data_IF_250144739626
#
_entry.id   IF_250144739626
#
_cell.length_a   1.000
_cell.length_b   1.000
_cell.length_c   1.000
_cell.angle_alpha   90.00
_cell.angle_beta   90.00
_cell.angle_gamma   90.00
#
_symmetry.space_group_name_H-M   'P 1'
#
loop_
_entity.id
_entity.type
_entity.pdbx_description
1 polymer ?
#
# COMPACT_ATOMS: atom_id res chain seq x y z
N UNK A 1 -11.48 2.00 -16.87
CA UNK A 1 -10.20 0.48 -16.55
C UNK A 1 -11.88 -0.48 -16.66
N UNK A 2 -11.67 -1.73 -17.26
CA UNK A 2 -12.79 -2.40 -16.35
C UNK A 2 -12.39 -2.93 -15.03
N UNK A 3 -13.00 -3.90 -14.40
CA UNK A 3 -13.06 -4.33 -13.23
C UNK A 3 -12.35 -4.82 -12.87
N UNK A 4 -11.97 -6.12 -14.08
CA UNK A 4 -11.01 -7.15 -13.62
C UNK A 4 -9.51 -6.77 -14.21
N UNK A 5 -9.54 -5.64 -15.15
CA UNK A 5 -8.55 -4.46 -15.41
C UNK A 5 -7.68 -3.82 -13.97
N UNK A 6 -8.44 -3.60 -13.18
CA UNK A 6 -8.32 -2.60 -11.76
C UNK A 6 -7.85 -4.38 -11.45
N UNK A 7 -8.57 -5.32 -10.87
CA UNK A 7 -7.88 -6.36 -9.93
C UNK A 7 -6.99 -6.64 -10.62
N UNK A 8 -6.50 -6.83 -11.95
CA UNK A 8 -5.07 -7.31 -12.06
C UNK A 8 -4.18 -6.73 -12.13
N UNK A 9 -4.09 -4.79 -12.18
CA UNK A 9 -3.39 -4.37 -11.71
C UNK A 9 -2.76 -4.00 -10.54
N UNK A 10 -4.31 -4.20 -9.35
CA UNK A 10 -4.27 -3.95 -8.08
C UNK A 10 -3.04 -5.67 -7.49
N UNK A 11 -3.24 -6.57 -8.17
CA UNK A 11 -2.82 -7.57 -8.13
C UNK A 11 -1.17 -7.28 -7.98
N UNK A 12 -0.49 -6.74 -9.27
CA UNK A 12 0.59 -6.88 -9.74
C UNK A 12 1.17 -5.75 -8.79
N UNK A 13 0.87 -4.90 -8.37
CA UNK A 13 1.16 -4.04 -7.40
C UNK A 13 1.33 -4.13 -6.11
N UNK A 14 0.11 -5.23 -5.49
CA UNK A 14 0.53 -5.73 -4.59
C UNK A 14 1.93 -7.15 -4.30
N UNK A 15 1.75 -7.97 -5.67
CA UNK A 15 2.87 -8.61 -5.83
C UNK A 15 4.40 -8.39 -6.01
N UNK A 16 4.46 -6.96 -6.64
CA UNK A 16 5.76 -6.06 -6.25
C UNK A 16 6.01 -5.81 -4.98
N UNK A 17 4.84 -5.33 -4.13
CA UNK A 17 5.62 -4.53 -2.73
C UNK A 17 5.63 -6.08 -2.09
N UNK A 18 5.18 -7.12 -1.75
CA UNK A 18 5.60 -8.39 -1.14
C UNK A 18 6.76 -8.71 -1.74
N UNK A 19 7.22 -8.84 -2.95
CA UNK A 19 8.90 -9.16 -2.94
C UNK A 19 9.51 -8.53 -2.88
N UNK A 20 9.61 -7.09 -2.13
CA UNK A 20 10.19 -6.37 -1.81
C UNK A 20 11.17 -7.00 -0.50
N UNK A 21 13.04 -6.74 -0.34
CA UNK A 21 13.46 -7.57 0.62
C UNK A 21 13.01 -6.64 1.99
N UNK A 22 12.52 -5.34 2.24
CA UNK A 22 12.68 -4.19 3.01
C UNK A 22 11.23 -5.08 3.92
N UNK A 23 10.18 -5.10 3.17
CA UNK A 23 8.88 -5.97 3.45
C UNK A 23 8.63 -7.14 3.74
N UNK A 24 10.05 -8.59 3.22
CA UNK A 24 10.25 -9.37 3.41
C UNK A 24 10.80 -9.26 5.05
N UNK A 25 11.86 -8.34 5.56
CA UNK A 25 12.07 -8.43 7.08
C UNK A 25 11.16 -7.97 7.94
N UNK A 26 9.71 -7.54 7.91
CA UNK A 26 8.60 -7.29 8.37
C UNK A 26 7.29 -8.50 8.21
N UNK A 27 7.44 -9.31 9.14
CA UNK A 27 6.61 -10.30 8.49
C UNK A 27 4.97 -10.63 8.77
N UNK A 28 5.20 -9.48 9.46
CA UNK A 28 3.45 -8.64 9.43
C UNK A 28 3.00 -7.65 8.61
N UNK A 29 3.80 -7.05 7.70
CA UNK A 29 3.83 -6.53 6.75
C UNK A 29 3.58 -7.03 5.65
N UNK A 30 4.58 -8.46 5.61
CA UNK A 30 4.23 -9.55 4.21
C UNK A 30 2.44 -10.20 4.35
N UNK A 31 2.68 -10.29 5.59
CA UNK A 31 1.53 -11.28 5.57
C UNK A 31 0.25 -10.26 5.67
N UNK A 32 0.59 -9.08 5.80
CA UNK A 32 -0.82 -7.85 5.24
C UNK A 32 -0.55 -8.31 4.09
N UNK A 33 0.06 -7.87 3.05
CA UNK A 33 -0.07 -7.61 1.65
C UNK A 33 -0.45 -9.17 1.47
N UNK A 34 0.06 -10.36 1.65
CA UNK A 34 -0.81 -11.44 1.08
C UNK A 34 -2.17 -11.86 1.74
N UNK A 35 -2.23 -11.34 2.95
CA UNK A 35 -3.97 -11.27 3.26
C UNK A 35 -4.83 -10.31 2.28
N UNK A 36 -4.16 -9.08 1.57
CA UNK A 36 -4.99 -8.73 1.06
C UNK A 36 -5.01 -8.78 -0.40
N UNK A 37 -3.88 -9.54 -0.70
CA UNK A 37 -3.83 -10.13 -1.92
C UNK A 37 -4.77 -11.03 -2.30
N UNK A 38 -5.24 -12.25 -1.23
CA UNK A 38 -5.77 -13.27 -1.17
C UNK A 38 -7.53 -12.91 -1.01
N UNK A 39 -7.81 -11.43 -0.35
CA UNK A 39 -9.50 -11.47 -0.47
C UNK A 39 -9.56 -10.25 -1.44
N UNK A 40 -8.36 -10.06 -2.27
CA UNK A 40 -8.65 -9.12 -4.33
C UNK A 40 -9.16 -10.68 -4.56
N UNK A 41 -8.57 -11.39 -4.91
CA UNK A 41 -9.02 -12.91 -5.35
C UNK A 41 -9.96 -13.25 -5.26
N UNK A 42 -10.64 -13.27 -3.85
CA UNK A 42 -11.71 -13.74 -3.56
C UNK A 42 -12.90 -12.78 -3.59
N UNK A 43 -13.05 -11.89 -3.78
CA UNK A 43 -14.06 -10.67 -3.99
C UNK A 43 -13.86 -10.18 -5.06
N UNK A 44 -12.79 -10.11 -5.76
CA UNK A 44 -12.90 -9.23 -7.29
C UNK A 44 -13.37 -7.55 -6.55
N UNK A 45 -13.19 -7.04 -5.63
CA UNK A 45 -13.55 -5.87 -5.23
C UNK A 45 -12.08 -4.93 -5.16
N UNK A 46 -11.60 -4.20 -5.79
CA UNK A 46 -10.05 -3.63 -5.62
C UNK A 46 -10.44 -2.04 -4.47
N UNK A 47 -11.55 -1.65 -4.58
CA UNK A 47 -12.17 -0.68 -3.93
C UNK A 47 -12.31 -0.81 -2.70
N UNK A 48 -12.52 -1.89 -2.12
CA UNK A 48 -12.85 -2.50 -1.04
C UNK A 48 -11.53 -2.93 -0.45
N UNK A 49 -10.80 -3.73 -1.40
CA UNK A 49 -9.55 -4.38 -0.90
C UNK A 49 -8.82 -3.05 -0.51
N UNK A 50 -8.54 -2.07 -1.27
CA UNK A 50 -7.52 -0.65 -1.23
C UNK A 50 -8.02 0.12 -0.21
N UNK A 51 -9.07 0.81 0.08
CA UNK A 51 -9.73 1.32 1.33
C UNK A 51 -9.38 0.37 2.42
N UNK A 52 -9.59 -0.79 2.56
CA UNK A 52 -9.25 -1.55 4.04
C UNK A 52 -7.52 -1.91 4.32
N UNK A 53 -6.57 -1.90 3.47
CA UNK A 53 -5.48 -1.73 3.12
C UNK A 53 -4.74 -0.60 3.36
N UNK A 54 -5.10 0.72 2.78
CA UNK A 54 -4.40 1.62 3.18
C UNK A 54 -4.89 1.80 4.80
N UNK A 55 -6.08 1.38 5.10
CA UNK A 55 -6.41 1.82 6.74
C UNK A 55 -5.52 1.39 7.77
N UNK A 56 -4.95 -0.38 7.51
CA UNK A 56 -3.79 -1.04 7.79
C UNK A 56 -2.48 -0.41 7.68
N UNK A 57 -2.47 -0.25 6.67
CA UNK A 57 -1.23 0.98 6.22
C UNK A 57 -0.80 1.93 7.00
N UNK A 58 -1.53 2.39 7.33
CA UNK A 58 -1.75 4.27 8.56
C UNK A 58 -1.79 3.55 9.92
N UNK A 59 -2.33 2.48 10.15
CA UNK A 59 -2.25 2.08 11.52
C UNK A 59 -0.59 1.43 11.57
N UNK A 60 -0.33 0.52 10.87
CA UNK A 60 1.02 -0.10 10.96
C UNK A 60 2.18 1.06 11.16
N UNK A 61 2.36 2.18 10.07
CA UNK A 61 2.73 3.15 9.89
C UNK A 61 3.04 4.05 11.39
N UNK A 62 1.62 4.40 11.78
CA UNK A 62 1.86 5.12 13.22
C UNK A 62 2.60 4.43 14.38
N UNK A 63 2.26 3.02 14.34
CA UNK A 63 2.72 2.15 15.53
C UNK A 63 4.35 1.96 15.27
N UNK A 64 4.75 2.05 13.99
CA UNK A 64 6.40 1.60 13.88
C UNK A 64 7.05 2.39 12.56
N UNK A 65 7.03 3.95 12.75
CA UNK A 65 7.30 4.55 11.56
C UNK A 65 9.06 4.53 11.44
N UNK A 66 9.56 3.90 12.37
CA UNK A 66 11.37 4.33 11.97
C UNK A 66 11.94 3.19 11.59
N UNK A 67 11.45 2.64 10.59
CA UNK A 67 12.38 1.30 9.85
C UNK A 67 10.76 0.80 8.70
N UNK A 68 9.88 1.69 8.46
CA UNK A 68 9.07 1.45 7.38
C UNK A 68 9.10 1.13 5.87
N UNK A 69 9.24 0.16 5.44
CA UNK A 69 9.66 0.08 4.22
C UNK A 69 9.07 0.75 2.82
N UNK A 70 9.84 1.65 1.99
CA UNK A 70 9.08 2.42 0.92
C UNK A 70 7.74 2.01 0.21
N UNK A 71 8.66 0.37 -0.02
CA UNK A 71 7.64 0.04 -1.23
C UNK A 71 5.98 -0.02 -0.44
N UNK A 72 5.70 -0.11 0.05
CA UNK A 72 4.32 -0.11 1.12
C UNK A 72 4.35 1.33 0.96
N UNK A 73 5.10 2.32 1.30
CA UNK A 73 4.35 3.61 1.01
C UNK A 73 3.87 4.22 -0.59
N UNK A 74 5.08 3.52 -1.34
CA UNK A 74 4.35 3.39 -3.08
C UNK A 74 3.15 2.49 -3.42
N UNK A 75 3.30 1.49 -2.56
CA UNK A 75 1.43 0.60 -2.68
C UNK A 75 0.65 1.83 -2.24
N UNK A 76 0.58 2.23 -0.72
CA UNK A 76 -0.29 3.45 -0.55
C UNK A 76 -0.82 4.11 -1.06
N UNK A 77 0.33 4.95 -2.09
CA UNK A 77 -0.20 5.66 -2.53
C UNK A 77 -0.85 5.51 -4.42
N UNK A 78 -0.34 4.50 -4.88
CA UNK A 78 -1.27 3.48 -5.91
C UNK A 78 -2.22 3.02 -5.64
N UNK A 79 -2.72 2.31 -4.44
CA UNK A 79 -4.29 1.97 -3.80
C UNK A 79 -5.42 3.74 -3.53
N UNK A 80 -4.51 4.83 -3.53
CA UNK A 80 -4.99 5.78 -3.38
C UNK A 80 -5.48 6.76 -4.78
N UNK A 81 -5.34 5.95 -5.81
CA UNK A 81 -5.27 6.51 -6.83
C UNK A 81 -4.58 7.98 -7.29
N UNK A 82 -3.25 7.82 -6.46
CA UNK A 82 -2.33 9.10 -6.91
C UNK A 82 -1.16 9.03 -7.57
N UNK A 83 -1.50 7.79 -8.36
CA UNK A 83 -0.62 7.55 -9.59
C UNK A 83 -0.10 8.35 -10.18
N UNK A 84 -0.13 9.37 -10.73
CA UNK A 84 -0.12 10.40 -11.74
C UNK A 84 0.83 11.71 -10.34
N UNK A 85 0.99 12.14 -9.27
CA UNK A 85 1.61 13.02 -8.69
C UNK A 85 2.24 12.44 -7.75
N UNK A 86 3.74 11.49 -7.63
CA UNK A 86 4.77 11.29 -6.87
C UNK A 86 5.86 12.24 -7.55
N UNK A 87 5.68 13.43 -8.00
CA UNK A 87 6.66 14.53 -7.73
C UNK A 87 6.88 14.59 -5.85
N UNK A 88 8.55 14.70 -5.45
CA UNK A 88 8.71 14.42 -3.89
C UNK A 88 7.88 15.14 -3.34
N UNK A 89 7.12 16.23 -3.44
CA UNK A 89 6.38 16.84 -2.46
C UNK A 89 5.63 16.22 -1.67
N UNK A 90 4.28 15.13 -1.71
CA UNK A 90 4.01 13.99 -0.94
C UNK A 90 4.63 13.34 -0.39
N UNK A 91 5.53 12.82 -0.12
CA UNK A 91 6.64 12.82 0.83
C UNK A 91 7.11 13.32 1.30
N UNK A 92 7.08 15.18 0.71
CA UNK A 92 7.38 15.85 2.41
C UNK A 92 6.39 16.41 2.99
N UNK A 93 4.90 15.98 2.93
CA UNK A 93 3.54 16.19 3.15
C UNK A 93 3.72 15.22 4.15
N UNK A 94 3.88 13.95 4.16
CA UNK A 94 3.38 12.87 4.83
C UNK A 94 4.40 12.90 5.89
N UNK A 95 5.92 14.02 5.89
CA UNK A 95 6.89 13.26 6.90
C UNK A 95 7.26 14.93 7.71
N UNK A 96 5.62 16.13 7.45
CA UNK A 96 5.54 16.88 8.15
C UNK A 96 4.41 16.64 9.70
N UNK A 97 4.82 15.62 10.39
CA UNK A 97 4.27 16.39 11.85
C UNK A 97 5.36 17.72 12.69
N UNK A 98 3.70 19.01 12.57
CA UNK A 98 4.41 20.14 13.34
C UNK A 98 5.16 20.97 13.08
N UNK A 99 4.83 22.09 12.24
CA UNK A 99 5.11 23.60 12.52
C UNK A 99 3.65 24.60 11.82
N UNK A 100 2.92 24.77 12.69
CA UNK A 100 2.21 26.00 13.06
C UNK A 100 3.20 27.12 13.28
#
# INVERSE_FOLDING_TARGET
>A
MKNSEQVSLMMDQLSKAYGDTEVKRHPDLAKMILDSAQELEKNHNPELVSSRLCKKITVSYLANSKDFPKSIIVLFNQLKGKEMKYDGVALATMMLPIWF
#
